data_IF_025127909847
#
_entry.id   IF_025127909847
#
_cell.length_a   1.000
_cell.length_b   1.000
_cell.length_c   1.000
_cell.angle_alpha   90.00
_cell.angle_beta   90.00
_cell.angle_gamma   90.00
#
_symmetry.space_group_name_H-M   'P 1'
#
loop_
_entity.id
_entity.type
_entity.pdbx_description
1 polymer ?
#
# COMPACT_ATOMS: atom_id res chain seq x y z
N UNK A 1 -6.65 -4.23 10.91
CA UNK A 1 -5.87 -5.07 10.27
C UNK A 1 -6.03 -6.61 10.49
N UNK A 2 -5.33 -6.88 9.07
CA UNK A 2 -6.04 -8.72 8.80
C UNK A 2 -4.30 -8.72 8.32
N UNK A 3 -3.89 -9.67 8.55
CA UNK A 3 -2.63 -10.29 7.67
C UNK A 3 -3.28 -11.60 6.44
N UNK A 4 -3.54 -11.41 5.71
CA UNK A 4 -3.67 -12.56 4.61
C UNK A 4 -2.77 -13.26 3.95
N UNK A 5 -1.50 -12.44 3.82
CA UNK A 5 -0.50 -13.09 3.35
C UNK A 5 0.51 -13.19 3.87
N UNK A 6 1.24 -14.32 3.88
CA UNK A 6 2.88 -13.90 4.29
C UNK A 6 3.83 -14.88 3.55
N UNK A 7 4.96 -14.57 3.05
CA UNK A 7 6.30 -15.72 2.63
C UNK A 7 7.87 -14.55 2.84
N UNK A 8 8.44 -15.89 3.15
CA UNK A 8 9.93 -15.77 3.89
C UNK A 8 10.62 -15.08 2.29
N UNK A 9 11.24 -13.61 2.36
CA UNK A 9 12.07 -13.59 1.15
C UNK A 9 13.36 -12.68 1.53
N UNK A 10 14.34 -13.17 1.15
CA UNK A 10 16.13 -12.70 0.99
C UNK A 10 16.26 -12.38 2.66
N UNK A 11 15.55 -13.45 3.55
CA UNK A 11 16.09 -13.42 4.78
C UNK A 11 14.92 -12.16 5.77
N UNK A 12 14.19 -11.45 4.91
CA UNK A 12 13.12 -10.96 5.26
C UNK A 12 11.69 -11.60 5.47
N UNK A 13 10.71 -11.16 5.35
CA UNK A 13 9.23 -10.83 4.94
C UNK A 13 8.49 -10.20 3.91
N UNK A 14 7.80 -10.78 3.27
CA UNK A 14 7.30 -10.17 2.10
C UNK A 14 5.24 -10.67 2.98
N UNK A 15 4.69 -9.76 3.19
CA UNK A 15 3.55 -9.60 3.82
C UNK A 15 2.37 -9.41 3.11
N UNK A 16 1.36 -9.18 3.28
CA UNK A 16 -0.09 -8.53 2.57
C UNK A 16 -0.71 -8.33 3.69
N UNK A 17 -1.83 -7.08 3.85
CA UNK A 17 -2.47 -6.95 5.14
C UNK A 17 -3.49 -5.99 4.67
N UNK A 18 -4.73 -6.48 5.19
CA UNK A 18 -6.04 -5.65 5.05
C UNK A 18 -6.59 -5.13 5.82
N UNK A 19 -6.98 -4.14 5.42
CA UNK A 19 -7.76 -3.06 6.56
C UNK A 19 -9.03 -2.50 6.22
N UNK A 20 -9.78 -1.89 7.46
CA UNK A 20 -10.25 -0.72 6.39
C UNK A 20 -10.05 0.08 6.77
N UNK A 21 -10.30 0.94 5.67
CA UNK A 21 -9.53 2.69 5.49
C UNK A 21 -11.25 3.38 5.74
N UNK A 22 -10.38 4.59 7.01
CA UNK A 22 -11.71 5.46 6.98
C UNK A 22 -11.80 6.23 6.27
N UNK A 23 -10.69 6.74 5.51
CA UNK A 23 -11.00 8.14 4.57
C UNK A 23 -11.53 7.39 3.18
N UNK A 24 -11.61 6.31 2.78
CA UNK A 24 -11.89 5.74 1.64
C UNK A 24 -13.23 5.01 1.67
N UNK A 25 -13.20 4.70 3.29
CA UNK A 25 -14.85 3.84 3.21
C UNK A 25 -14.92 2.48 2.84
N UNK A 26 -13.69 1.80 2.94
CA UNK A 26 -13.80 0.50 1.85
C UNK A 26 -12.34 -0.32 2.50
N UNK A 27 -12.74 -1.50 2.46
CA UNK A 27 -10.91 -2.53 2.48
C UNK A 27 -10.08 -2.14 1.68
N UNK A 28 -9.22 -1.60 2.25
CA UNK A 28 -7.69 -1.29 1.64
C UNK A 28 -6.87 -2.47 1.55
N UNK A 29 -6.40 -2.94 0.75
CA UNK A 29 -4.75 -4.01 0.87
C UNK A 29 -3.43 -3.51 0.34
N UNK A 30 -2.99 -3.79 1.14
CA UNK A 30 -1.52 -3.44 1.06
C UNK A 30 -0.18 -4.09 1.34
N UNK A 31 0.56 -4.02 0.87
CA UNK A 31 2.09 -4.67 0.78
C UNK A 31 3.05 -3.90 1.79
N UNK A 32 3.74 -4.89 2.40
CA UNK A 32 4.69 -4.57 3.38
C UNK A 32 6.13 -5.70 3.09
N UNK A 33 7.21 -5.41 2.82
CA UNK A 33 8.31 -6.16 2.81
C UNK A 33 9.10 -5.68 4.31
N UNK A 34 9.32 -6.68 4.96
CA UNK A 34 10.25 -6.26 6.27
C UNK A 34 11.40 -6.96 6.23
N UNK A 35 13.04 -6.13 6.08
CA UNK A 35 13.54 -6.51 5.89
C UNK A 35 14.46 -7.70 6.89
N UNK A 36 15.66 -8.23 7.02
CA UNK A 36 15.75 -9.29 8.16
C UNK A 36 15.99 -8.13 9.26
N UNK A 37 16.74 -6.99 9.43
CA UNK A 37 16.78 -6.04 10.41
C UNK A 37 16.04 -5.13 11.29
N UNK A 38 14.53 -5.75 10.70
CA UNK A 38 13.56 -5.12 11.07
C UNK A 38 12.55 -5.69 12.62
N UNK A 39 13.73 -6.68 12.73
CA UNK A 39 13.67 -8.46 14.13
C UNK A 39 14.42 -6.95 15.05
N UNK A 40 14.79 -6.39 14.78
CA UNK A 40 15.93 -6.30 16.01
C UNK A 40 15.57 -4.43 16.00
N UNK A 41 15.95 -3.66 14.86
CA UNK A 41 16.06 -2.18 14.79
C UNK A 41 14.77 -1.67 14.22
N UNK A 42 14.68 -0.14 14.02
CA UNK A 42 13.77 0.39 13.52
C UNK A 42 14.45 0.82 12.08
N UNK A 43 13.48 0.56 10.83
CA UNK A 43 13.87 0.83 9.89
C UNK A 43 13.81 1.39 9.25
N UNK A 44 14.44 2.60 7.92
CA UNK A 44 13.42 3.40 7.49
C UNK A 44 12.77 2.91 6.38
N UNK A 45 11.54 3.45 5.55
CA UNK A 45 10.47 3.06 4.91
C UNK A 45 10.68 3.59 3.52
N UNK A 46 10.52 3.15 2.35
CA UNK A 46 10.43 3.48 0.90
C UNK A 46 8.79 3.18 0.54
N UNK A 47 7.98 4.12 0.22
CA UNK A 47 6.75 4.07 -0.33
C UNK A 47 7.38 3.55 -1.77
N UNK A 48 5.98 2.47 -2.29
CA UNK A 48 6.18 2.71 -4.07
C UNK A 48 4.99 3.12 -4.06
N UNK A 49 4.41 3.38 -5.04
CA UNK A 49 2.78 3.86 -5.84
C UNK A 49 2.96 3.44 -7.24
N UNK A 50 2.05 2.54 -7.05
CA UNK A 50 2.17 1.90 -8.71
C UNK A 50 1.55 2.29 -9.88
N UNK A 51 1.48 2.69 -10.83
CA UNK A 51 0.32 2.84 -12.14
C UNK A 51 -0.65 2.20 -12.21
N UNK A 52 -0.95 2.95 -13.27
CA UNK A 52 -3.02 2.24 -13.65
C UNK A 52 -2.61 0.82 -13.82
N UNK A 53 -4.19 0.38 -13.68
CA UNK A 53 -4.36 -1.08 -13.23
C UNK A 53 -4.08 -1.96 -12.54
N UNK A 54 -2.63 -1.08 -11.32
CA UNK A 54 -2.23 -2.42 -10.75
C UNK A 54 -2.56 -2.22 -9.40
N UNK A 55 -2.46 -3.07 -8.44
CA UNK A 55 -2.23 -3.59 -7.06
C UNK A 55 -1.38 -3.46 -6.36
N UNK A 56 -1.67 -4.09 -4.81
CA UNK A 56 -0.65 -4.28 -4.54
C UNK A 56 0.63 -5.15 -4.74
N UNK A 57 0.48 -6.77 -5.42
CA UNK A 57 0.57 -7.48 -6.34
C UNK A 57 1.91 -7.25 -7.00
N UNK A 58 1.70 -6.30 -8.26
CA UNK A 58 2.24 -6.17 -9.44
C UNK A 58 4.15 -5.71 -9.00
N UNK A 59 4.10 -5.01 -7.98
CA UNK A 59 5.54 -4.42 -7.84
C UNK A 59 6.69 -5.83 -7.02
N UNK A 60 5.52 -6.28 -5.90
CA UNK A 60 6.59 -6.90 -5.37
C UNK A 60 6.52 -8.32 -5.86
N UNK A 61 5.74 -8.85 -6.56
CA UNK A 61 6.00 -10.40 -7.98
C UNK A 61 7.13 -9.83 -8.70
N UNK A 62 7.06 -8.50 -9.65
CA UNK A 62 8.09 -8.57 -10.69
C UNK A 62 9.36 -7.45 -10.93
N UNK A 63 8.95 -7.20 -9.92
CA UNK A 63 10.44 -5.52 -9.12
C UNK A 63 12.16 -6.11 -8.70
N UNK A 64 11.40 -7.73 -8.24
CA UNK A 64 12.59 -7.99 -7.43
C UNK A 64 13.25 -7.23 -6.42
N UNK A 65 12.72 -6.36 -6.43
CA UNK A 65 13.26 -5.11 -5.08
C UNK A 65 13.93 -5.99 -3.77
N UNK A 66 13.09 -7.07 -3.30
CA UNK A 66 13.31 -7.41 -1.78
C UNK A 66 14.41 -7.69 -1.55
N UNK A 67 15.32 -7.96 -2.08
CA UNK A 67 17.00 -8.53 -2.28
C UNK A 67 17.85 -7.11 -1.93
N UNK A 68 17.52 -6.54 -2.62
CA UNK A 68 18.32 -4.91 -2.21
C UNK A 68 17.61 -3.98 -1.03
N UNK A 69 16.65 -4.13 -0.62
CA UNK A 69 15.88 -4.10 0.36
C UNK A 69 16.31 -4.23 1.29
N UNK A 70 16.62 -6.00 1.41
CA UNK A 70 17.52 -6.42 3.09
C UNK A 70 18.27 -5.78 2.78
N UNK A 71 19.39 -5.85 1.63
CA UNK A 71 20.88 -5.23 1.58
C UNK A 71 20.94 -4.33 2.17
N UNK A 72 20.06 -3.32 2.29
CA UNK A 72 19.93 -2.17 2.90
C UNK A 72 19.45 -1.80 4.14
N UNK A 73 18.42 -2.90 4.67
CA UNK A 73 17.46 -2.80 5.95
C UNK A 73 16.45 -1.78 5.51
N UNK A 74 15.59 -1.64 4.34
CA UNK A 74 14.18 -0.69 3.65
C UNK A 74 13.42 -1.53 3.87
N UNK A 75 12.51 -0.71 4.64
CA UNK A 75 11.17 -1.39 4.44
C UNK A 75 10.13 -0.90 3.16
N UNK A 76 9.80 -1.62 2.55
CA UNK A 76 8.78 -1.70 1.62
C UNK A 76 7.51 -1.38 1.86
N UNK A 77 6.72 -0.65 1.45
CA UNK A 77 5.31 -0.35 1.37
C UNK A 77 4.56 0.03 0.23
N UNK A 78 3.97 -1.09 -0.23
CA UNK A 78 3.21 -1.12 -1.83
C UNK A 78 1.56 -1.00 -1.59
N UNK A 79 1.29 -0.09 -1.99
CA UNK A 79 -0.42 -0.19 -1.31
C UNK A 79 -1.11 -0.25 -2.79
N UNK A 80 -2.45 -0.53 -2.86
CA UNK A 80 -3.16 -0.48 -3.79
C UNK A 80 -3.24 1.29 -4.47
N UNK A 81 -3.67 0.95 -6.26
CA UNK A 81 -3.75 2.54 -6.88
C UNK A 81 -5.39 2.98 -6.66
N UNK A 82 -6.41 2.26 -6.02
CA UNK A 82 -7.58 3.19 -5.58
C UNK A 82 -8.44 2.35 -4.43
N UNK A 83 -9.82 3.03 -3.92
CA UNK A 83 -10.28 2.26 -3.59
C UNK A 83 -11.21 0.79 -4.55
N UNK A 84 -11.69 -0.04 -3.52
CA UNK A 84 -12.29 -1.19 -4.78
C UNK A 84 -13.31 -1.42 -3.83
N UNK A 85 -14.38 -2.63 -4.35
CA UNK A 85 -15.49 -2.78 -4.25
C UNK A 85 -16.91 -2.43 -5.28
N UNK A 86 -17.73 -3.39 -4.94
CA UNK A 86 -18.72 -3.05 -5.57
C UNK A 86 -19.89 -1.99 -5.79
N UNK A 87 -19.78 -0.81 -4.51
CA UNK A 87 -20.36 -0.32 -4.07
C UNK A 87 -19.23 1.02 -4.65
N UNK A 88 -17.98 0.99 -4.78
CA UNK A 88 -17.35 1.81 -5.42
C UNK A 88 -17.58 2.55 -6.82
N UNK A 89 -17.68 3.58 -6.98
CA UNK A 89 -17.81 4.36 -8.70
C UNK A 89 -16.56 4.16 -9.11
N UNK A 90 -16.88 3.02 -10.74
CA UNK A 90 -16.28 2.69 -11.13
C UNK A 90 -16.41 3.63 -13.14
N UNK A 91 -15.73 3.27 -13.82
CA UNK A 91 -15.44 3.48 -15.21
C UNK A 91 -14.72 2.13 -15.47
N UNK A 92 -15.70 2.35 -17.20
CA UNK A 92 -15.18 1.25 -18.07
C UNK A 92 -13.75 1.27 -18.64
N UNK A 93 -13.18 2.61 -19.32
CA UNK A 93 -12.05 2.88 -19.63
C UNK A 93 -11.03 2.47 -18.12
N UNK A 94 -10.06 2.14 -18.20
CA UNK A 94 -9.05 1.53 -17.78
C UNK A 94 -8.22 2.65 -16.85
N UNK A 95 -8.26 3.91 -17.45
CA UNK A 95 -7.53 4.86 -16.64
C UNK A 95 -8.36 5.97 -16.44
N UNK A 96 -9.67 5.86 -15.73
CA UNK A 96 -10.63 6.43 -14.68
C UNK A 96 -11.36 5.01 -13.89
N UNK A 97 -11.40 5.31 -12.69
CA UNK A 97 -11.95 4.58 -11.49
C UNK A 97 -11.31 3.57 -10.77
N UNK A 98 -11.47 2.43 -10.78
CA UNK A 98 -10.67 1.25 -9.98
C UNK A 98 -9.54 0.44 -10.85
N UNK A 99 -8.29 0.85 -9.94
CA UNK A 99 -7.09 0.89 -10.65
C UNK A 99 -6.54 2.24 -11.24
N UNK A 100 -7.12 3.22 -10.60
CA UNK A 100 -7.00 4.80 -11.61
C UNK A 100 -7.26 5.48 -10.64
N UNK A 101 -7.01 5.42 -9.17
CA UNK A 101 -7.04 6.71 -8.43
C UNK A 101 -6.34 7.72 -7.86
N UNK A 102 -4.97 8.23 -9.32
CA UNK A 102 -4.17 9.47 -9.45
C UNK A 102 -3.64 9.97 -7.70
N UNK A 103 -3.61 8.91 -6.88
CA UNK A 103 -3.31 9.59 -5.96
C UNK A 103 -3.84 11.45 -5.36
N UNK A 104 -4.70 11.79 -6.13
CA UNK A 104 -5.91 12.87 -5.31
C UNK A 104 -6.76 12.83 -4.57
N UNK A 105 -7.47 13.69 -3.74
CA UNK A 105 -8.67 13.84 -3.38
C UNK A 105 -9.59 14.47 -4.07
N UNK A 106 -10.52 13.50 -4.71
CA UNK A 106 -11.87 13.32 -5.55
C UNK A 106 -12.57 14.75 -4.91
N UNK A 107 -13.23 15.86 -5.57
CA UNK A 107 -14.24 16.98 -5.08
C UNK A 107 -15.66 16.12 -5.68
N UNK A 108 -15.52 15.73 -6.80
CA UNK A 108 -16.91 15.40 -7.13
C UNK A 108 -17.35 14.26 -7.47
N UNK A 109 -18.63 14.38 -7.00
CA UNK A 109 -19.29 12.88 -7.08
C UNK A 109 -19.59 12.49 -8.17
N UNK A 110 -19.76 11.08 -8.17
CA UNK A 110 -19.64 10.53 -7.22
C UNK A 110 -18.56 9.83 -6.70
N UNK A 111 -17.44 10.14 -6.76
CA UNK A 111 -15.67 10.16 -6.88
C UNK A 111 -15.36 10.25 -5.08
N UNK A 112 -15.71 11.66 -4.88
CA UNK A 112 -15.68 12.26 -3.57
C UNK A 112 -15.82 11.34 -2.54
N UNK A 113 -17.12 10.25 -2.57
CA UNK A 113 -17.61 9.15 -1.80
C UNK A 113 -16.22 8.62 -1.07
N UNK A 114 -15.35 7.99 -2.46
CA UNK A 114 -14.33 6.63 -1.79
C UNK A 114 -13.08 7.32 -2.60
N UNK A 115 -12.98 7.86 -2.92
CA UNK A 115 -11.58 8.57 -3.88
C UNK A 115 -10.60 9.66 -3.30
N UNK A 116 -10.20 9.48 -1.69
CA UNK A 116 -9.54 10.30 -1.53
C UNK A 116 -8.18 9.60 -0.74
N UNK A 117 -7.59 9.50 -2.37
CA UNK A 117 -6.41 8.65 -1.93
C UNK A 117 -4.89 9.42 -1.74
N UNK A 118 -5.06 10.77 -1.88
CA UNK A 118 -4.20 11.21 -1.72
C UNK A 118 -4.21 11.33 0.17
N UNK A 119 -5.10 11.78 1.02
CA UNK A 119 -4.99 11.02 2.21
C UNK A 119 -4.91 9.77 2.40
N UNK A 120 -5.10 8.87 2.36
CA UNK A 120 -5.03 7.35 2.33
C UNK A 120 -3.73 7.28 2.50
N UNK A 121 -2.76 7.65 1.43
CA UNK A 121 -1.42 7.75 1.41
C UNK A 121 -0.42 8.06 2.49
N UNK A 122 -0.77 9.56 2.27
CA UNK A 122 -0.29 10.20 2.94
C UNK A 122 -0.58 10.16 4.78
N UNK A 123 -1.63 10.15 5.17
CA UNK A 123 -2.00 10.07 6.49
C UNK A 123 -2.36 8.76 7.18
N UNK A 124 -3.84 8.35 6.73
CA UNK A 124 -4.34 6.89 7.37
C UNK A 124 -2.92 6.12 6.82
N UNK A 125 -2.23 5.37 5.81
CA UNK A 125 -1.30 4.34 5.74
C UNK A 125 -0.16 4.73 6.18
N UNK A 126 0.44 6.53 6.40
CA UNK A 126 1.31 6.51 6.99
C UNK A 126 0.94 5.81 8.60
N UNK A 127 0.70 6.50 9.14
CA UNK A 127 0.19 6.56 10.69
C UNK A 127 -0.03 4.70 10.84
N UNK A 128 -1.04 4.30 10.37
CA UNK A 128 -1.19 2.62 10.07
C UNK A 128 0.68 1.94 9.81
N UNK A 129 1.40 2.01 9.13
CA UNK A 129 2.41 1.48 8.81
C UNK A 129 3.76 2.06 9.80
N UNK A 130 3.42 3.05 10.19
CA UNK A 130 4.90 3.69 11.23
C UNK A 130 4.78 3.10 12.44
N UNK A 131 3.13 3.01 12.75
CA UNK A 131 2.54 2.46 14.36
C UNK A 131 2.57 0.86 14.97
N UNK A 132 2.99 -0.12 13.61
CA UNK A 132 2.74 -1.47 13.41
C UNK A 132 4.40 -2.01 13.12
N UNK A 133 5.21 -1.70 12.11
CA UNK A 133 6.14 -2.51 11.77
C UNK A 133 7.11 -1.88 12.58
N UNK A 134 7.66 -1.19 13.08
CA UNK A 134 8.72 -0.68 13.41
C UNK A 134 9.74 0.23 12.86
N UNK A 135 8.94 1.29 12.09
CA UNK A 135 9.46 1.88 10.97
C UNK A 135 10.52 2.86 12.15
N UNK A 136 11.47 3.75 11.59
CA UNK A 136 12.57 4.81 11.85
C UNK A 136 11.08 5.85 11.62
N UNK A 137 11.00 7.01 12.49
CA UNK A 137 10.85 8.07 12.29
C UNK A 137 12.10 8.73 11.54
N UNK A 138 11.79 9.60 10.35
CA UNK A 138 13.29 10.57 9.46
C UNK A 138 12.82 12.40 11.27
#
# INVERSE_FOLDING_TARGET
MERIEHHVCFGGSQEVWRHHSAVTGTPMTFSVFLPPQAKTEKCPVLYWLSGLTCNEQNFITKAGAQRYAAEHGLVIVAPDTSPRGSQVADDKEYDLGQGAGFYVNATQEPWKAHYQMYDYILNELHTLVSGHFGTSEK
#
